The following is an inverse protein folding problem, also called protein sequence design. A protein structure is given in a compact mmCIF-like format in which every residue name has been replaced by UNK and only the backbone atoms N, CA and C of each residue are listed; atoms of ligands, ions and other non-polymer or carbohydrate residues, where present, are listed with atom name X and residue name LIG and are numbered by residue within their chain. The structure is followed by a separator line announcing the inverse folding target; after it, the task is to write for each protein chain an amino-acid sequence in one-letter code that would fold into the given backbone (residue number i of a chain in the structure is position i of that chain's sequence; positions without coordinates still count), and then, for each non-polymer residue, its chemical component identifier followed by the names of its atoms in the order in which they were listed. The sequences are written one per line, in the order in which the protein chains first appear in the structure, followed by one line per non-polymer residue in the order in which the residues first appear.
data_IF_416041400921
#
_entry.id   IF_416041400921
#
_cell.length_a   1.000
_cell.length_b   1.000
_cell.length_c   1.000
_cell.angle_alpha   90.00
_cell.angle_beta   90.00
_cell.angle_gamma   90.00
#
_symmetry.space_group_name_H-M   'P 1'
#
loop_
_entity.id
_entity.type
_entity.pdbx_description
1 polymer ?
#
# COMPACT_ATOMS: atom_id res chain seq x y z
N UNK A 1 25.54 -3.43 -43.11
CA UNK A 1 25.58 -3.60 -41.50
C UNK A 1 25.08 -3.71 -40.63
N UNK A 2 24.69 -5.10 -40.59
CA UNK A 2 24.01 -5.75 -40.10
C UNK A 2 24.15 -5.47 -38.34
N UNK A 3 22.65 -4.65 -37.71
CA UNK A 3 22.81 -4.30 -36.45
C UNK A 3 21.91 -5.73 -35.84
N UNK A 4 23.08 -6.76 -34.80
CA UNK A 4 22.44 -7.47 -34.06
C UNK A 4 21.26 -7.10 -32.92
N UNK A 5 20.43 -8.33 -32.93
CA UNK A 5 19.22 -7.92 -31.79
C UNK A 5 20.18 -9.31 -30.63
N UNK A 6 20.15 -8.34 -29.67
CA UNK A 6 20.74 -8.83 -28.23
C UNK A 6 19.37 -9.72 -27.61
N UNK A 7 18.42 -10.69 -27.63
CA UNK A 7 17.41 -11.05 -26.64
C UNK A 7 18.00 -11.33 -25.13
N UNK A 8 17.27 -10.48 -24.22
CA UNK A 8 17.37 -10.34 -23.03
C UNK A 8 16.24 -11.51 -22.31
N UNK A 9 17.00 -12.73 -21.87
CA UNK A 9 16.47 -13.97 -21.28
C UNK A 9 15.77 -13.05 -19.60
N UNK A 10 14.45 -13.81 -19.60
CA UNK A 10 13.31 -13.31 -18.50
C UNK A 10 14.22 -15.15 -17.06
N UNK A 11 15.29 -14.56 -16.19
CA UNK A 11 15.59 -15.36 -15.02
C UNK A 11 14.42 -15.24 -14.14
N UNK A 12 13.56 -16.47 -13.97
CA UNK A 12 12.12 -16.68 -12.64
C UNK A 12 13.70 -17.17 -11.93
N UNK A 13 13.74 -16.31 -10.61
CA UNK A 13 14.01 -17.07 -9.77
C UNK A 13 12.70 -17.32 -8.46
N UNK A 14 11.99 -18.60 -8.98
CA UNK A 14 11.54 -19.16 -7.48
C UNK A 14 11.83 -19.09 -6.09
N UNK A 15 12.33 -18.33 -5.59
CA UNK A 15 13.31 -18.65 -3.79
C UNK A 15 11.60 -18.44 -3.15
N UNK A 16 11.93 -19.49 -2.45
CA UNK A 16 11.12 -20.14 -1.65
C UNK A 16 10.57 -19.43 -0.44
N UNK A 17 9.77 -18.96 0.42
CA UNK A 17 9.90 -17.87 1.42
C UNK A 17 9.92 -18.81 2.69
N UNK A 18 10.50 -18.85 3.64
CA UNK A 18 9.98 -19.36 5.28
C UNK A 18 9.85 -18.30 5.58
N UNK A 19 8.71 -17.95 6.00
CA UNK A 19 7.44 -17.35 7.22
C UNK A 19 7.84 -18.24 8.73
N UNK A 20 8.99 -17.24 9.11
CA UNK A 20 8.95 -18.15 10.90
C UNK A 20 7.15 -17.32 10.89
N UNK A 21 6.36 -19.01 10.99
CA UNK A 21 4.54 -18.90 11.43
C UNK A 21 4.85 -19.18 13.18
N UNK A 22 5.44 -18.17 14.10
CA UNK A 22 5.55 -18.71 15.43
C UNK A 22 5.04 -17.56 15.76
N UNK A 23 4.10 -17.46 17.03
CA UNK A 23 3.70 -16.50 17.23
C UNK A 23 2.53 -15.24 16.68
N UNK A 24 1.62 -15.86 15.92
CA UNK A 24 0.72 -14.72 15.80
C UNK A 24 -0.26 -15.28 16.81
N UNK A 25 -0.56 -15.59 17.58
CA UNK A 25 -2.00 -16.10 18.98
C UNK A 25 -1.59 -14.82 19.82
N UNK A 26 -0.81 -13.87 19.77
CA UNK A 26 -0.84 -13.57 21.44
C UNK A 26 -0.75 -11.84 21.00
N UNK A 27 -1.33 -10.91 19.82
CA UNK A 27 -1.43 -10.01 19.34
C UNK A 27 -3.38 -9.74 19.01
N UNK A 28 -3.79 -10.55 19.79
CA UNK A 28 -5.19 -10.64 19.24
C UNK A 28 -6.26 -10.50 20.57
N UNK A 29 -5.44 -10.06 21.68
CA UNK A 29 -6.08 -9.44 22.73
C UNK A 29 -6.22 -7.64 23.18
N UNK A 30 -5.94 -7.42 22.15
CA UNK A 30 -5.74 -6.14 22.34
C UNK A 30 -6.66 -5.01 21.32
N UNK A 31 -7.80 -5.84 20.61
CA UNK A 31 -8.98 -5.36 20.06
C UNK A 31 -10.22 -5.78 20.38
N UNK A 32 -10.47 -5.58 22.00
CA UNK A 32 -11.83 -6.10 22.61
C UNK A 32 -12.38 -3.99 23.03
N UNK A 33 -13.36 -3.93 23.03
CA UNK A 33 -13.97 -2.94 23.56
C UNK A 33 -13.46 -1.69 22.92
N UNK A 34 -14.45 -0.98 21.35
CA UNK A 34 -14.73 0.02 20.99
C UNK A 34 -15.86 -0.10 20.49
N UNK A 35 -17.11 -0.52 21.13
CA UNK A 35 -18.35 -0.14 20.85
C UNK A 35 -18.98 1.12 21.36
N UNK A 36 -19.01 2.30 20.47
CA UNK A 36 -19.43 3.22 21.36
C UNK A 36 -19.26 4.96 20.86
N UNK A 37 -19.41 5.05 19.95
CA UNK A 37 -19.03 6.53 19.86
C UNK A 37 -20.40 6.96 19.11
N UNK A 38 -20.54 8.13 18.89
CA UNK A 38 -22.48 8.74 18.74
C UNK A 38 -21.95 8.58 17.05
N UNK A 39 -23.75 8.55 16.39
CA UNK A 39 -23.64 8.91 15.25
C UNK A 39 -23.59 10.39 15.36
N UNK A 40 -22.65 11.11 14.08
CA UNK A 40 -22.64 12.52 13.70
C UNK A 40 -22.90 11.90 11.86
N UNK A 41 -24.57 12.26 11.66
CA UNK A 41 -24.91 11.98 10.61
C UNK A 41 -24.08 12.37 9.54
N UNK A 42 -22.97 11.67 8.57
CA UNK A 42 -22.91 12.37 7.23
C UNK A 42 -23.54 11.41 6.42
N UNK A 43 -24.16 12.31 5.49
CA UNK A 43 -25.01 12.07 4.60
C UNK A 43 -24.54 11.62 3.68
N UNK A 44 -24.54 10.15 3.54
CA UNK A 44 -23.87 9.07 2.28
C UNK A 44 -24.73 8.89 1.37
N UNK A 45 -24.97 9.69 0.66
CA UNK A 45 -26.14 8.57 -0.75
C UNK A 45 -25.72 7.67 -1.17
N UNK A 46 -26.21 6.39 -0.70
CA UNK A 46 -26.24 5.56 -1.01
C UNK A 46 -26.91 4.58 -1.98
N UNK A 47 -26.51 5.23 -3.46
CA UNK A 47 -27.07 4.85 -4.37
C UNK A 47 -27.25 3.47 -5.31
N UNK A 48 -27.71 2.51 -4.44
CA UNK A 48 -27.66 1.02 -4.38
C UNK A 48 -28.00 0.63 -5.87
N UNK A 49 -27.28 1.15 -6.94
CA UNK A 49 -27.83 0.80 -8.58
C UNK A 49 -27.50 -0.52 -8.54
N UNK A 50 -28.04 -1.35 -8.16
CA UNK A 50 -27.64 -3.15 -8.22
C UNK A 50 -28.73 -3.49 -9.01
N UNK A 51 -28.32 -3.41 -10.51
CA UNK A 51 -28.99 -4.35 -11.85
C UNK A 51 -27.48 -5.42 -12.78
N UNK A 52 -26.88 -6.04 -12.24
CA UNK A 52 -25.89 -6.93 -12.96
C UNK A 52 -26.57 -8.60 -12.87
N UNK A 53 -26.91 -9.29 -14.12
CA UNK A 53 -26.84 -10.13 -14.24
C UNK A 53 -25.70 -10.43 -14.64
N UNK A 54 -25.77 -11.62 -13.50
CA UNK A 54 -24.42 -12.69 -13.52
C UNK A 54 -24.81 -14.21 -14.21
N UNK A 55 -24.58 -14.52 -15.18
CA UNK A 55 -25.45 -15.67 -15.72
C UNK A 55 -24.13 -16.71 -15.72
N UNK A 56 -24.29 -17.79 -15.31
CA UNK A 56 -22.86 -18.87 -14.89
C UNK A 56 -22.16 -18.78 -13.80
N UNK A 57 -22.68 -18.90 -13.04
CA UNK A 57 -22.16 -19.75 -11.48
C UNK A 57 -21.72 -21.13 -11.98
N UNK A 58 -20.56 -21.36 -12.13
CA UNK A 58 -20.02 -22.76 -12.02
C UNK A 58 -19.24 -23.35 -10.74
N UNK A 59 -20.28 -24.24 -10.08
CA UNK A 59 -19.46 -25.20 -9.01
C UNK A 59 -18.45 -25.97 -9.23
N UNK A 60 -17.28 -25.42 -8.58
CA UNK A 60 -16.13 -26.16 -8.76
C UNK A 60 -16.45 -27.13 -7.43
N UNK A 61 -15.54 -28.41 -7.64
CA UNK A 61 -15.88 -29.57 -7.43
C UNK A 61 -15.02 -29.55 -5.79
N UNK A 62 -14.86 -28.41 -5.06
CA UNK A 62 -15.16 -28.38 -3.56
C UNK A 62 -16.13 -27.32 -2.95
N UNK A 63 -17.10 -28.47 -2.58
CA UNK A 63 -18.24 -28.06 -2.67
C UNK A 63 -18.92 -25.83 -1.75
N UNK A 64 -17.64 -25.48 -1.47
CA UNK A 64 -18.09 -24.15 -0.54
C UNK A 64 -17.17 -23.22 -1.50
N UNK A 65 -16.66 -23.33 -2.70
CA UNK A 65 -15.79 -22.47 -3.39
C UNK A 65 -16.99 -21.71 -4.56
N UNK A 66 -16.98 -19.87 -4.84
CA UNK A 66 -17.09 -19.24 -5.73
C UNK A 66 -16.14 -18.70 -6.77
N UNK A 67 -16.32 -19.03 -7.93
CA UNK A 67 -15.07 -18.99 -8.68
C UNK A 67 -15.56 -18.23 -9.95
N UNK A 68 -14.54 -17.53 -9.83
CA UNK A 68 -14.69 -16.33 -10.99
C UNK A 68 -14.56 -16.73 -12.24
N UNK A 69 -15.37 -16.34 -13.67
CA UNK A 69 -14.94 -16.96 -14.52
C UNK A 69 -14.28 -16.17 -15.51
N UNK A 70 -14.45 -15.38 -15.26
CA UNK A 70 -12.78 -14.25 -15.70
C UNK A 70 -11.35 -14.28 -15.42
N UNK A 71 -11.38 -14.46 -14.27
CA UNK A 71 -9.83 -14.65 -13.89
C UNK A 71 -9.64 -16.14 -13.36
N UNK A 72 -10.46 -16.60 -12.91
CA UNK A 72 -9.94 -18.20 -12.36
C UNK A 72 -10.14 -18.36 -10.48
N UNK A 73 -10.33 -16.95 -10.29
CA UNK A 73 -10.06 -16.29 -8.35
C UNK A 73 -11.03 -17.09 -8.02
N UNK A 74 -11.18 -17.88 -6.80
CA UNK A 74 -11.90 -18.62 -6.07
C UNK A 74 -12.37 -17.94 -4.82
N UNK A 75 -13.69 -17.85 -4.40
CA UNK A 75 -14.02 -17.27 -3.46
C UNK A 75 -14.94 -18.59 -2.11
N UNK A 76 -14.73 -17.75 -0.79
CA UNK A 76 -15.46 -18.34 0.34
C UNK A 76 -16.76 -18.10 0.37
N UNK A 77 -17.00 -16.95 -0.37
CA UNK A 77 -18.61 -16.37 -0.15
C UNK A 77 -18.85 -15.83 -1.21
N UNK A 78 -20.45 -16.16 -1.84
CA UNK A 78 -21.11 -15.52 -3.22
C UNK A 78 -20.53 -14.49 -3.10
N UNK A 79 -20.93 -13.19 -1.55
CA UNK A 79 -20.92 -11.68 -1.66
C UNK A 79 -19.23 -11.28 -2.08
N UNK A 80 -18.36 -12.13 -1.77
CA UNK A 80 -16.67 -11.35 -2.28
C UNK A 80 -17.04 -11.45 -3.60
N UNK A 81 -17.15 -12.86 -4.12
CA UNK A 81 -17.08 -13.05 -5.60
C UNK A 81 -17.93 -11.81 -6.54
N UNK A 82 -19.61 -11.42 -5.92
CA UNK A 82 -19.92 -10.44 -6.35
C UNK A 82 -19.07 -9.33 -6.26
N UNK A 83 -18.72 -8.77 -5.18
CA UNK A 83 -17.87 -7.40 -5.21
C UNK A 83 -16.33 -7.96 -6.12
N UNK A 84 -15.96 -8.93 -6.11
CA UNK A 84 -14.67 -9.41 -6.98
C UNK A 84 -15.20 -9.06 -8.26
N UNK A 85 -16.21 -9.51 -8.88
CA UNK A 85 -17.00 -8.54 -10.10
C UNK A 85 -16.76 -7.58 -10.78
N UNK A 86 -16.94 -6.93 -9.99
CA UNK A 86 -16.85 -5.17 -9.99
C UNK A 86 -15.31 -4.96 -10.22
N UNK A 87 -14.13 -5.76 -10.17
CA UNK A 87 -12.78 -5.33 -10.60
C UNK A 87 -13.15 -5.24 -12.28
N UNK A 88 -13.72 -6.23 -12.90
CA UNK A 88 -13.77 -6.77 -14.03
C UNK A 88 -15.25 -6.27 -14.77
N UNK A 89 -16.08 -4.97 -14.13
CA UNK A 89 -17.18 -4.89 -14.89
C UNK A 89 -17.03 -2.95 -14.37
N UNK A 90 -15.61 -2.92 -13.79
CA UNK A 90 -14.78 -1.39 -13.37
C UNK A 90 -16.29 -0.26 -12.32
N UNK A 91 -17.37 -1.22 -12.14
CA UNK A 91 -18.52 -0.84 -11.24
C UNK A 91 -18.09 -0.39 -10.02
N UNK A 92 -18.54 1.06 -9.47
CA UNK A 92 -18.23 1.29 -8.35
C UNK A 92 -19.11 2.17 -7.89
N UNK A 93 -20.42 1.46 -7.07
CA UNK A 93 -21.48 2.00 -7.06
C UNK A 93 -21.61 2.80 -5.74
N UNK A 94 -20.69 2.85 -4.88
CA UNK A 94 -20.56 3.15 -3.36
C UNK A 94 -19.37 4.88 -3.53
N UNK A 95 -20.04 5.80 -3.57
CA UNK A 95 -19.61 7.47 -4.00
C UNK A 95 -18.99 8.00 -2.75
N UNK A 96 -18.28 9.15 -2.65
CA UNK A 96 -17.63 9.70 -1.69
C UNK A 96 -18.49 11.07 -2.34
N UNK A 97 -19.22 11.00 -1.46
CA UNK A 97 -20.00 13.03 -1.49
C UNK A 97 -18.87 14.11 -1.21
N UNK A 98 -17.52 13.97 -0.56
CA UNK A 98 -17.16 15.26 -0.45
C UNK A 98 -15.93 15.16 -1.32
N UNK A 99 -15.48 14.27 -2.16
CA UNK A 99 -14.40 14.35 -3.34
C UNK A 99 -14.70 12.90 -4.55
N UNK A 100 -15.81 12.88 -4.91
CA UNK A 100 -16.39 12.06 -5.95
C UNK A 100 -15.61 10.63 -5.78
N UNK A 101 -14.99 10.37 -5.09
CA UNK A 101 -14.23 8.86 -5.35
C UNK A 101 -15.05 8.16 -5.15
N UNK A 102 -15.04 6.61 -5.86
CA UNK A 102 -16.22 5.65 -5.90
C UNK A 102 -15.54 4.51 -5.60
N UNK A 103 -16.13 3.62 -4.99
CA UNK A 103 -15.87 2.39 -4.47
C UNK A 103 -16.49 1.02 -5.00
N UNK A 104 -15.83 0.05 -4.91
CA UNK A 104 -16.73 -1.21 -5.48
C UNK A 104 -17.87 -1.90 -3.99
N UNK A 105 -17.07 -1.10 -2.81
CA UNK A 105 -17.71 -1.51 -1.42
C UNK A 105 -17.89 -0.95 -0.33
N UNK A 106 -18.97 -0.81 0.28
CA UNK A 106 -19.50 0.23 1.15
C UNK A 106 -18.07 0.73 2.94
N UNK A 107 -17.95 -0.92 2.92
CA UNK A 107 -17.08 -0.70 3.68
C UNK A 107 -15.73 -0.20 3.02
N UNK A 108 -15.23 -0.32 2.11
CA UNK A 108 -13.88 0.27 1.84
C UNK A 108 -14.43 2.29 1.79
N UNK A 109 -15.58 2.59 0.86
CA UNK A 109 -16.01 3.75 1.23
C UNK A 109 -15.82 4.75 3.00
N UNK A 110 -16.78 3.93 3.48
CA UNK A 110 -16.57 4.17 4.97
C UNK A 110 -15.31 4.32 5.68
N UNK A 111 -14.10 3.26 4.97
CA UNK A 111 -12.46 4.03 5.45
C UNK A 111 -12.07 4.63 5.10
N UNK A 112 -12.54 5.19 3.49
CA UNK A 112 -11.72 6.93 3.02
C UNK A 112 -12.10 7.53 3.37
N UNK A 113 -13.93 7.40 3.71
CA UNK A 113 -14.57 8.81 4.53
C UNK A 113 -14.01 9.24 5.72
N UNK A 114 -12.59 8.37 6.32
CA UNK A 114 -12.01 8.81 7.66
C UNK A 114 -10.89 9.56 7.01
N UNK A 115 -10.51 9.49 5.79
CA UNK A 115 -9.35 10.43 5.41
C UNK A 115 -10.33 12.30 5.74
N UNK A 116 -11.40 12.06 5.59
CA UNK A 116 -12.20 13.79 5.57
C UNK A 116 -12.60 13.43 6.49
N UNK A 117 -13.01 12.97 7.53
CA UNK A 117 -13.41 13.00 8.84
C UNK A 117 -11.75 13.45 9.67
N UNK A 118 -10.97 12.83 9.47
CA UNK A 118 -9.48 12.53 10.57
C UNK A 118 -9.77 11.62 11.36
N UNK A 119 -10.95 10.76 11.37
CA UNK A 119 -11.45 9.54 12.60
C UNK A 119 -10.14 8.55 12.28
N UNK A 120 -9.49 8.27 13.80
CA UNK A 120 -8.59 7.14 13.85
C UNK A 120 -8.59 6.32 14.87
N UNK A 121 -9.55 5.72 14.62
CA UNK A 121 -10.33 5.05 15.87
C UNK A 121 -9.53 3.64 16.87
N UNK A 122 -7.82 3.50 16.08
CA UNK A 122 -7.24 2.57 16.57
C UNK A 122 -5.75 3.03 17.05
N UNK A 123 -5.95 3.52 18.51
CA UNK A 123 -4.74 3.90 19.00
C UNK A 123 -3.52 2.85 19.59
N UNK A 124 -2.60 3.37 19.79
CA UNK A 124 -1.70 2.59 20.23
C UNK A 124 -1.50 2.63 21.77
N UNK A 125 -1.55 1.43 22.21
CA UNK A 125 -1.52 2.15 24.09
C UNK A 125 -0.16 2.35 24.56
N UNK A 126 0.91 1.74 23.91
CA UNK A 126 2.21 2.73 24.34
C UNK A 126 2.76 3.91 23.61
N UNK A 127 2.41 4.05 23.33
CA UNK A 127 3.07 5.66 22.51
C UNK A 127 1.77 6.90 22.24
N UNK A 128 0.40 6.56 22.42
CA UNK A 128 -0.84 7.24 22.17
C UNK A 128 -0.93 7.19 20.51
N UNK A 129 -0.59 7.05 19.77
CA UNK A 129 -0.55 7.48 18.37
C UNK A 129 -1.75 7.04 17.28
N UNK A 130 -2.49 7.50 17.07
CA UNK A 130 -3.89 6.63 16.30
C UNK A 130 -3.88 6.66 15.09
N UNK A 131 -4.33 5.73 14.69
CA UNK A 131 -4.63 5.17 13.16
C UNK A 131 -6.07 4.63 12.61
N UNK A 132 -6.32 5.17 11.72
CA UNK A 132 -7.07 5.15 10.74
C UNK A 132 -7.96 3.82 10.48
N UNK A 133 -7.00 2.48 10.43
CA UNK A 133 -6.85 1.08 9.91
C UNK A 133 -6.40 0.43 11.27
N UNK A 134 -6.76 -0.86 11.55
CA UNK A 134 -6.28 -1.98 12.18
C UNK A 134 -4.79 -2.38 11.76
N UNK A 135 -5.17 -2.51 10.90
CA UNK A 135 -3.85 -3.43 10.00
C UNK A 135 -2.17 -2.33 9.81
N UNK A 136 -2.56 -1.23 10.35
CA UNK A 136 -1.74 -0.06 10.10
C UNK A 136 -0.87 0.03 11.22
N UNK A 137 -2.09 -0.37 13.21
CA UNK A 137 -1.91 0.12 14.42
C UNK A 137 -0.83 -1.45 14.53
N UNK A 138 -1.53 -2.70 14.11
CA UNK A 138 -0.75 -3.90 13.80
C UNK A 138 0.69 -3.69 13.27
N UNK A 139 0.78 -2.77 12.28
CA UNK A 139 2.16 -2.66 11.81
C UNK A 139 2.76 -1.87 12.90
N UNK A 140 2.43 -0.80 12.72
CA UNK A 140 2.89 0.10 14.16
C UNK A 140 3.37 -0.71 15.35
N UNK A 141 2.02 -1.71 15.94
CA UNK A 141 2.86 -2.32 16.90
C UNK A 141 4.68 -3.12 17.09
N UNK A 142 5.03 -3.39 15.61
CA UNK A 142 6.07 -3.94 15.60
C UNK A 142 7.73 -2.97 15.46
N UNK A 143 7.25 -1.61 15.57
CA UNK A 143 8.27 -0.58 16.21
C UNK A 143 8.32 -0.89 17.75
N UNK A 144 7.47 -1.02 18.44
CA UNK A 144 7.64 -1.43 19.64
C UNK A 144 7.90 -2.67 20.30
N UNK A 145 7.41 -3.82 19.82
CA UNK A 145 8.38 -5.19 19.55
C UNK A 145 8.70 -5.49 19.21
N UNK A 146 9.55 -4.65 18.19
CA UNK A 146 10.74 -5.45 17.78
C UNK A 146 10.73 -6.24 16.45
N UNK A 147 9.68 -6.79 16.08
CA UNK A 147 9.04 -8.11 15.63
C UNK A 147 9.71 -7.73 13.79
N UNK A 148 10.17 -8.38 13.34
CA UNK A 148 10.71 -8.52 12.20
C UNK A 148 10.86 -9.99 11.18
N UNK A 149 9.49 -9.92 10.52
CA UNK A 149 8.95 -11.22 9.99
C UNK A 149 9.62 -11.45 9.12
N UNK A 150 10.18 -10.43 7.94
CA UNK A 150 10.86 -10.31 6.73
C UNK A 150 12.17 -10.10 6.50
N UNK A 151 12.95 -11.76 6.57
CA UNK A 151 14.45 -11.38 6.74
C UNK A 151 15.21 -12.22 5.63
N UNK A 152 16.01 -11.35 4.81
CA UNK A 152 16.55 -11.75 3.61
C UNK A 152 17.80 -12.73 3.74
N UNK A 153 17.76 -13.57 3.39
CA UNK A 153 18.58 -14.96 3.37
C UNK A 153 19.72 -14.50 2.64
N UNK A 154 19.87 -13.26 1.72
CA UNK A 154 21.17 -12.98 1.18
C UNK A 154 22.07 -12.22 1.67
N UNK A 155 21.41 -11.31 2.76
CA UNK A 155 22.30 -10.62 3.60
C UNK A 155 22.16 -10.34 5.18
N UNK A 156 21.01 -11.30 5.86
CA UNK A 156 20.29 -11.19 7.00
C UNK A 156 19.60 -10.19 7.50
N UNK A 157 19.53 -9.01 6.89
CA UNK A 157 18.52 -7.94 7.40
C UNK A 157 17.22 -8.65 7.40
N UNK A 158 16.74 -8.09 8.47
CA UNK A 158 15.01 -8.09 8.95
C UNK A 158 14.16 -6.83 8.95
N UNK A 159 13.10 -6.61 8.09
CA UNK A 159 12.22 -6.12 8.22
C UNK A 159 10.68 -5.72 9.00
N UNK A 160 9.94 -4.80 8.88
CA UNK A 160 8.61 -5.60 9.96
C UNK A 160 7.42 -5.37 8.86
N UNK A 161 7.85 -5.38 7.84
CA UNK A 161 7.10 -4.86 6.55
C UNK A 161 7.25 -5.46 5.16
N UNK A 162 6.62 -6.46 4.35
CA UNK A 162 6.36 -6.98 3.15
C UNK A 162 6.66 -5.96 2.34
N UNK A 163 6.37 -5.10 2.35
CA UNK A 163 6.49 -4.35 0.73
C UNK A 163 8.02 -3.15 1.01
N UNK A 164 8.33 -3.50 2.44
CA UNK A 164 9.96 -2.62 2.33
C UNK A 164 11.26 -4.00 2.06
N UNK A 165 10.65 -5.22 2.56
CA UNK A 165 11.70 -6.88 2.18
C UNK A 165 11.65 -6.74 0.81
N UNK A 166 10.40 -6.94 -0.24
CA UNK A 166 10.57 -6.72 -1.36
C UNK A 166 11.14 -5.68 -2.17
N UNK A 167 10.94 -4.74 -1.51
CA UNK A 167 11.97 -3.72 -2.34
C UNK A 167 13.51 -3.76 -2.40
N UNK A 168 13.61 -3.63 -0.55
CA UNK A 168 14.83 -4.48 -0.92
C UNK A 168 16.09 -5.26 -1.19
N UNK A 169 14.69 -7.15 -1.70
CA UNK A 169 15.61 -7.88 -2.48
C UNK A 169 15.59 -7.49 -3.84
N UNK A 170 15.05 -6.28 -4.39
CA UNK A 170 15.67 -5.32 -5.71
C UNK A 170 17.34 -5.25 -6.18
N UNK A 171 17.53 -5.20 -4.49
CA UNK A 171 19.09 -5.16 -4.80
C UNK A 171 19.80 -5.81 -5.00
N UNK A 172 19.20 -7.22 -4.91
CA UNK A 172 19.89 -8.57 -4.82
C UNK A 172 19.57 -8.85 -6.17
N UNK A 173 18.37 -8.22 -7.00
CA UNK A 173 17.79 -9.28 -8.00
C UNK A 173 18.61 -7.78 -9.53
N UNK A 174 19.08 -7.02 -8.96
CA UNK A 174 19.48 -5.78 -9.52
C UNK A 174 17.92 -5.22 -10.71
N UNK A 175 16.74 -5.33 -10.07
CA UNK A 175 15.53 -5.11 -10.74
C UNK A 175 15.45 -3.51 -10.64
N UNK A 176 15.50 -2.89 -11.49
CA UNK A 176 15.32 -1.06 -11.41
C UNK A 176 14.09 -1.20 -12.30
N UNK A 177 12.64 -0.98 -11.90
CA UNK A 177 11.57 -1.27 -12.69
C UNK A 177 10.79 0.18 -12.71
N UNK A 178 11.93 1.27 -11.88
CA UNK A 178 11.16 2.94 -12.60
C UNK A 178 12.14 3.66 -13.69
N UNK A 179 11.92 3.59 -14.64
CA UNK A 179 12.90 4.42 -15.38
C UNK A 179 12.67 5.90 -15.80
N UNK A 180 13.51 7.20 -15.49
CA UNK A 180 13.58 8.24 -15.93
C UNK A 180 13.47 8.49 -17.38
N UNK A 181 12.35 8.68 -17.48
CA UNK A 181 11.92 8.71 -19.45
C UNK A 181 12.85 10.16 -20.14
N UNK A 182 13.07 10.76 -19.33
CA UNK A 182 14.37 12.10 -19.93
C UNK A 182 15.77 11.71 -20.17
N UNK A 183 16.28 10.78 -18.79
CA UNK A 183 17.77 9.69 -19.16
C UNK A 183 17.86 8.70 -19.69
N UNK A 184 17.07 7.99 -19.26
CA UNK A 184 16.83 6.59 -19.40
C UNK A 184 17.75 5.81 -17.81
N UNK A 185 17.93 6.59 -16.95
CA UNK A 185 17.79 6.16 -15.59
C UNK A 185 17.18 5.50 -14.88
N UNK A 186 17.28 4.02 -14.14
CA UNK A 186 16.45 3.10 -13.76
C UNK A 186 16.47 2.99 -12.29
N UNK A 187 15.99 3.58 -11.51
CA UNK A 187 15.71 3.22 -9.70
C UNK A 187 14.63 1.70 -9.04
N UNK A 188 15.55 1.45 -8.51
CA UNK A 188 14.27 0.33 -7.73
C UNK A 188 13.14 0.57 -7.04
N UNK A 189 13.20 1.76 -6.09
CA UNK A 189 11.25 2.83 -6.24
C UNK A 189 11.49 3.33 -6.83
N UNK A 190 9.75 3.40 -6.33
CA UNK A 190 9.42 5.29 -7.16
C UNK A 190 9.63 6.54 -6.59
N UNK A 191 9.71 6.71 -5.33
CA UNK A 191 10.22 7.84 -4.43
C UNK A 191 12.00 8.46 -4.89
N UNK A 192 12.78 7.48 -5.39
CA UNK A 192 14.11 7.83 -5.54
C UNK A 192 14.01 8.16 -7.20
N UNK A 193 12.95 7.44 -8.00
CA UNK A 193 12.54 8.13 -9.40
C UNK A 193 12.21 9.29 -8.78
N UNK A 194 11.08 9.85 -8.19
CA UNK A 194 10.14 11.15 -8.26
C UNK A 194 11.42 12.36 -7.58
N UNK A 195 12.48 12.01 -6.79
CA UNK A 195 13.33 12.79 -6.16
C UNK A 195 14.38 13.30 -7.21
N UNK A 196 14.84 12.28 -8.42
CA UNK A 196 15.46 11.97 -9.34
C UNK A 196 15.17 13.23 -10.54
N UNK A 197 13.50 13.23 -10.30
CA UNK A 197 13.36 14.00 -11.63
C UNK A 197 13.18 15.81 -11.16
N UNK A 198 13.73 15.55 -9.61
CA UNK A 198 14.04 17.22 -9.44
C UNK A 198 14.71 17.72 -9.84
N UNK A 199 16.27 16.84 -10.33
CA UNK A 199 17.27 17.47 -11.40
C UNK A 199 16.67 17.85 -12.63
N UNK A 200 16.03 17.52 -13.64
CA UNK A 200 15.65 17.44 -14.81
C UNK A 200 14.55 18.75 -14.65
N UNK A 201 13.54 19.31 -13.66
CA UNK A 201 12.62 20.45 -13.38
C UNK A 201 12.79 21.53 -12.41
N UNK A 202 14.43 21.62 -12.16
CA UNK A 202 14.99 22.52 -11.44
C UNK A 202 14.12 22.18 -10.22
N UNK A 203 13.28 21.67 -9.44
CA UNK A 203 12.54 22.13 -8.59
C UNK A 203 13.05 21.77 -7.12
N UNK A 204 13.18 22.93 -6.44
CA UNK A 204 13.60 23.14 -5.09
C UNK A 204 12.64 23.58 -3.66
N UNK A 205 12.29 22.49 -3.54
CA UNK A 205 10.79 22.59 -2.51
C UNK A 205 11.49 23.11 -1.30
N UNK A 206 12.70 23.19 -0.95
CA UNK A 206 13.18 23.02 0.63
C UNK A 206 13.97 24.43 0.82
N UNK A 207 13.39 25.59 1.16
CA UNK A 207 13.72 26.97 1.49
C UNK A 207 14.46 27.06 2.49
N UNK A 208 15.96 27.60 3.10
CA UNK A 208 16.45 27.93 4.14
C UNK A 208 15.61 29.62 4.82
N UNK A 209 15.28 29.46 5.57
CA UNK A 209 14.21 30.51 6.51
C UNK A 209 15.04 31.57 6.16
N UNK A 210 16.58 31.22 6.88
CA UNK A 210 17.64 32.40 7.46
C UNK A 210 18.01 32.80 6.03
N UNK A 211 18.34 32.66 5.26
CA UNK A 211 19.02 33.35 3.77
C UNK A 211 18.40 32.81 2.60
N UNK A 212 17.28 32.33 2.93
CA UNK A 212 16.37 31.84 0.89
C UNK A 212 17.05 31.26 0.00
N UNK A 213 18.19 30.60 0.72
CA UNK A 213 18.49 28.99 -0.41
C UNK A 213 17.88 28.23 -0.59
N UNK A 214 17.41 27.44 -1.67
CA UNK A 214 16.36 26.68 -1.58
C UNK A 214 17.28 25.34 -2.00
N UNK A 215 17.20 23.97 -1.84
CA UNK A 215 17.00 22.64 -1.89
C UNK A 215 16.33 21.99 -2.88
N UNK A 216 16.78 20.70 -3.66
CA UNK A 216 15.87 19.49 -3.98
C UNK A 216 15.62 18.37 -3.03
N UNK A 217 16.28 18.40 -1.87
CA UNK A 217 16.18 17.64 -1.04
C UNK A 217 16.11 18.30 0.57
N UNK A 218 15.32 17.82 1.26
CA UNK A 218 15.12 18.27 3.18
C UNK A 218 16.32 17.84 3.97
N UNK A 219 17.45 17.02 3.71
CA UNK A 219 18.70 16.49 3.83
C UNK A 219 19.84 17.60 3.88
N UNK A 220 19.61 18.12 1.97
CA UNK A 220 20.56 18.99 1.75
C UNK A 220 20.23 20.22 2.92
N UNK A 221 19.17 20.51 2.56
CA UNK A 221 18.90 22.04 3.68
C UNK A 221 19.14 22.01 4.98
N UNK A 222 18.91 20.45 5.76
CA UNK A 222 19.10 20.45 7.14
C UNK A 222 21.04 20.79 7.66
N UNK A 223 21.61 19.99 6.68
CA UNK A 223 22.91 19.95 6.64
C UNK A 223 23.14 21.77 6.27
N UNK A 224 22.69 22.06 5.43
CA UNK A 224 22.95 23.78 5.53
C UNK A 224 22.52 24.36 6.45
N UNK A 225 21.66 23.93 7.18
CA UNK A 225 21.74 25.03 8.77
C UNK A 225 21.71 24.64 9.82
N UNK A 226 23.04 23.97 9.64
CA UNK A 226 24.07 24.40 10.87
C UNK A 226 25.22 24.87 10.44
N UNK A 227 25.28 25.49 8.49
CA UNK A 227 26.19 26.88 9.30
C UNK A 227 25.79 28.36 9.81
N UNK A 228 24.48 28.09 9.95
CA UNK A 228 24.17 29.71 10.17
C UNK A 228 23.19 29.09 12.37
N UNK A 229 23.78 27.87 12.84
CA UNK A 229 24.00 27.40 14.32
C UNK A 229 25.45 27.24 14.89
N UNK A 230 26.41 27.83 13.67
CA UNK A 230 27.75 27.78 14.03
C UNK A 230 27.89 27.75 15.37
#
# INVERSE_FOLDING_TARGET
MAFVKEESEDVKIEETFTVKHEDLQEQTDLIKENEGSKEEEHHVKIEDKTHLQTDGILKSKDKNRFTCTQCGKSFKRKGYLKIHMMIHTGEKPFTCSQCGKSFSCSSHLNQHIRIHTGEKPFTCTQCGKSFSQSSHLNLHMRIHTGEKPFTCTQCGKSFNCSSNFYQHMRIHTGEKPFTCTQCGKSFNCSSNLYQHMRIHTGEKPFTCTQCGKSFSQSSSLYIHMRIHTG
#
